data_IF_354867870223
#
_entry.id   IF_354867870223
#
_cell.length_a   1.000
_cell.length_b   1.000
_cell.length_c   1.000
_cell.angle_alpha   90.00
_cell.angle_beta   90.00
_cell.angle_gamma   90.00
#
_symmetry.space_group_name_H-M   'P 1'
#
loop_
_entity.id
_entity.type
_entity.pdbx_description
1 polymer ?
#
# COMPACT_ATOMS: atom_id res chain seq x y z
N UNK A 1 -12.86 11.43 -1.48
CA UNK A 1 -12.84 10.22 -2.60
C UNK A 1 -13.65 10.10 -3.24
N UNK A 2 -13.55 9.64 -4.73
CA UNK A 2 -14.48 9.98 -5.94
C UNK A 2 -15.68 8.67 -6.00
N UNK A 3 -15.54 7.50 -4.75
CA UNK A 3 -16.65 6.93 -4.52
C UNK A 3 -17.92 6.99 -5.46
N UNK A 4 -18.65 8.15 -4.52
CA UNK A 4 -19.85 8.34 -4.75
C UNK A 4 -20.02 8.34 -6.91
N UNK A 5 -18.95 9.27 -7.05
CA UNK A 5 -18.68 9.36 -8.80
C UNK A 5 -18.53 8.11 -9.69
N UNK A 6 -18.34 7.07 -9.11
CA UNK A 6 -17.65 5.63 -9.63
C UNK A 6 -18.79 4.62 -9.02
N UNK A 7 -19.71 4.69 -8.52
CA UNK A 7 -20.71 4.11 -8.00
C UNK A 7 -20.17 3.11 -6.84
N UNK A 8 -19.36 2.87 -6.01
CA UNK A 8 -18.56 2.38 -4.99
C UNK A 8 -19.19 2.51 -4.14
N UNK A 9 -19.68 1.10 -3.45
CA UNK A 9 -19.89 1.50 -1.78
C UNK A 9 -18.54 1.66 -1.10
N UNK A 10 -18.77 2.00 -0.06
CA UNK A 10 -17.01 2.15 0.45
C UNK A 10 -17.71 2.05 2.36
N UNK A 11 -17.61 0.42 3.06
CA UNK A 11 -17.35 0.50 3.86
C UNK A 11 -15.84 0.88 4.76
N UNK A 12 -15.82 1.59 6.07
CA UNK A 12 -14.79 1.91 6.93
C UNK A 12 -14.81 1.07 8.34
N UNK A 13 -13.76 1.12 9.04
CA UNK A 13 -13.91 0.55 10.21
C UNK A 13 -12.71 1.25 11.18
N UNK A 14 -13.04 1.22 12.46
CA UNK A 14 -12.03 1.58 13.74
C UNK A 14 -11.25 0.65 14.17
N UNK A 15 -11.32 -1.27 13.38
CA UNK A 15 -10.68 -2.16 14.33
C UNK A 15 -9.24 -2.07 13.78
N UNK A 16 -8.70 -2.02 14.58
CA UNK A 16 -7.12 -2.07 14.03
C UNK A 16 -6.23 -3.67 13.39
N UNK A 17 -6.87 -3.85 11.96
CA UNK A 17 -6.35 -4.68 11.13
C UNK A 17 -4.90 -5.30 11.54
N UNK A 18 -4.35 -4.40 11.79
CA UNK A 18 -2.88 -4.16 11.03
C UNK A 18 -2.03 -4.76 12.21
N UNK A 19 -1.87 -4.77 13.76
CA UNK A 19 -2.15 -4.99 15.29
C UNK A 19 -2.52 -6.01 15.43
N UNK A 20 -4.16 -6.43 15.23
CA UNK A 20 -4.47 -7.57 15.02
C UNK A 20 -3.86 -8.66 13.99
N UNK A 21 -3.19 -8.65 13.44
CA UNK A 21 -2.81 -9.35 12.28
C UNK A 21 -4.08 -10.20 11.76
N UNK A 22 -4.84 -9.57 11.48
CA UNK A 22 -6.47 -9.95 11.37
C UNK A 22 -6.22 -9.65 9.38
N UNK A 23 -6.14 -10.54 9.14
CA UNK A 23 -5.80 -10.81 7.76
C UNK A 23 -7.17 -10.89 7.56
N UNK A 24 -7.96 -10.26 6.68
CA UNK A 24 -9.45 -10.52 6.65
C UNK A 24 -10.08 -11.88 7.30
N UNK A 25 -10.75 -11.47 8.77
CA UNK A 25 -11.21 -12.10 9.59
C UNK A 25 -12.20 -12.37 8.76
N UNK A 26 -13.05 -11.60 7.29
CA UNK A 26 -14.25 -12.13 6.76
C UNK A 26 -13.04 -12.56 5.21
N UNK A 27 -13.30 -13.22 4.88
CA UNK A 27 -12.78 -13.83 3.73
C UNK A 27 -12.64 -13.08 2.02
N UNK A 28 -13.02 -12.08 2.25
CA UNK A 28 -14.11 -11.28 0.88
C UNK A 28 -12.81 -10.65 0.09
N UNK A 29 -11.87 -10.19 0.79
CA UNK A 29 -10.63 -9.18 0.17
C UNK A 29 -9.94 -10.11 -1.12
N UNK A 30 -10.17 -10.03 -2.44
CA UNK A 30 -8.95 -10.27 -3.39
C UNK A 30 -7.78 -9.35 -3.43
N UNK A 31 -7.91 -8.25 -3.26
CA UNK A 31 -6.89 -6.86 -3.52
C UNK A 31 -6.71 -6.17 -2.02
N UNK A 32 -5.29 -6.16 -2.03
CA UNK A 32 -5.47 -4.68 -0.83
C UNK A 32 -4.46 -3.51 -1.28
N UNK A 33 -5.03 -2.70 -0.93
CA UNK A 33 -4.45 -1.29 -2.30
C UNK A 33 -4.31 -0.18 -0.59
N UNK A 34 -2.70 -0.23 -0.58
CA UNK A 34 -2.41 1.12 0.78
C UNK A 34 -2.04 2.05 -0.39
N UNK A 35 -2.18 3.38 0.82
CA UNK A 35 -1.82 4.58 0.06
C UNK A 35 -1.39 5.13 1.57
N UNK A 36 -0.50 6.06 1.29
CA UNK A 36 0.09 7.26 2.95
C UNK A 36 -0.20 6.77 4.04
N UNK A 37 0.39 5.32 3.94
CA UNK A 37 0.64 4.83 5.01
C UNK A 37 1.93 4.68 5.45
N UNK A 38 2.95 5.07 5.08
CA UNK A 38 4.16 5.09 4.98
C UNK A 38 5.10 6.31 5.56
N UNK A 39 4.75 6.95 6.43
CA UNK A 39 4.99 8.09 7.07
C UNK A 39 5.83 8.07 8.41
N UNK A 40 5.20 6.83 9.37
CA UNK A 40 6.24 6.51 10.24
C UNK A 40 6.28 5.12 10.54
N UNK A 41 8.29 4.74 10.96
CA UNK A 41 8.71 3.91 10.87
C UNK A 41 8.01 2.86 11.97
N UNK A 42 7.65 3.22 13.26
CA UNK A 42 6.89 1.90 13.71
C UNK A 42 5.62 1.39 12.90
N UNK A 43 4.86 2.22 12.71
CA UNK A 43 3.42 2.04 11.61
C UNK A 43 4.24 1.54 10.38
N UNK A 44 4.77 1.56 9.51
CA UNK A 44 5.60 1.01 8.31
C UNK A 44 6.37 -0.34 8.82
N UNK A 45 6.82 -0.85 9.92
CA UNK A 45 6.90 -2.18 10.12
C UNK A 45 6.20 -3.27 10.13
N UNK A 46 5.29 -3.14 11.19
CA UNK A 46 3.92 -3.55 11.76
C UNK A 46 3.16 -4.31 10.27
N UNK A 47 2.57 -2.81 9.37
CA UNK A 47 2.04 -2.54 8.52
C UNK A 47 2.65 -3.56 7.03
N UNK A 48 4.01 -3.63 7.07
CA UNK A 48 5.32 -4.61 6.04
C UNK A 48 4.94 -5.86 6.31
N UNK A 49 4.93 -6.40 7.64
CA UNK A 49 5.01 -7.55 8.13
C UNK A 49 3.45 -8.25 8.15
N UNK A 50 2.22 -7.26 8.09
CA UNK A 50 1.10 -7.67 7.73
C UNK A 50 0.67 -7.79 6.07
N UNK A 51 1.46 -6.99 5.50
CA UNK A 51 1.21 -7.19 3.80
C UNK A 51 1.54 -8.62 3.51
N UNK A 52 2.86 -8.79 3.99
CA UNK A 52 3.19 -9.99 3.61
C UNK A 52 2.34 -11.23 4.08
N UNK A 53 1.50 -11.28 5.16
CA UNK A 53 1.01 -12.21 5.84
C UNK A 53 -0.17 -12.64 5.10
N UNK A 54 -0.57 -10.96 4.58
CA UNK A 54 -1.58 -11.30 3.45
C UNK A 54 -1.46 -11.83 2.12
N UNK A 55 -0.33 -11.60 1.53
CA UNK A 55 0.52 -11.83 0.17
C UNK A 55 0.51 -13.59 0.22
N UNK A 56 1.04 -14.19 1.36
CA UNK A 56 1.14 -15.19 1.86
C UNK A 56 -0.68 -16.05 1.58
N UNK A 57 -1.18 -15.21 2.21
CA UNK A 57 -2.51 -15.76 2.16
C UNK A 57 -3.43 -15.55 0.46
N UNK A 58 -2.51 -15.61 -0.23
CA UNK A 58 -2.83 -15.29 -1.62
C UNK A 58 -3.45 -13.82 -2.59
N UNK A 59 -3.58 -12.91 -1.55
CA UNK A 59 -3.97 -11.51 -2.02
C UNK A 59 -3.18 -10.97 -2.89
N UNK A 60 -3.57 -9.90 -3.60
CA UNK A 60 -2.60 -8.98 -4.32
C UNK A 60 -2.77 -8.08 -3.53
N UNK A 61 -1.69 -7.27 -3.45
CA UNK A 61 -1.25 -6.11 -2.96
C UNK A 61 -0.62 -5.06 -3.60
N UNK A 62 -1.12 -3.53 -3.78
CA UNK A 62 -0.44 -2.86 -4.22
C UNK A 62 -0.48 -2.09 -3.44
N UNK A 63 0.94 -0.73 -3.74
CA UNK A 63 1.00 0.22 -3.15
C UNK A 63 1.33 1.67 -3.57
N UNK A 64 0.36 2.53 -3.33
CA UNK A 64 0.61 3.74 -3.88
C UNK A 64 1.66 4.49 -3.41
N UNK A 65 2.67 5.21 -3.84
CA UNK A 65 3.76 6.30 -3.41
C UNK A 65 4.17 5.80 -2.24
N UNK A 66 4.75 4.63 -1.70
CA UNK A 66 5.20 4.51 -0.84
C UNK A 66 6.37 5.29 0.69
N UNK A 67 6.53 6.53 -0.20
CA UNK A 67 7.27 7.85 0.22
C UNK A 67 9.01 6.74 0.58
N UNK A 68 9.26 7.31 1.67
CA UNK A 68 10.84 6.76 2.48
C UNK A 68 11.03 6.05 2.93
N UNK A 69 9.89 5.62 3.38
CA UNK A 69 9.88 4.28 4.67
C UNK A 69 9.66 2.76 4.73
N UNK A 70 9.15 2.83 3.37
CA UNK A 70 8.95 0.96 3.02
C UNK A 70 10.25 0.45 2.29
N UNK A 71 10.83 1.27 2.01
CA UNK A 71 12.37 0.59 1.69
C UNK A 71 13.33 0.70 3.04
N UNK A 72 13.01 0.93 4.34
CA UNK A 72 14.19 1.53 4.85
C UNK A 72 15.20 0.29 5.25
N UNK A 73 14.69 -1.14 5.23
CA UNK A 73 15.61 -2.11 5.85
C UNK A 73 15.76 -2.94 4.35
N UNK A 74 16.90 -3.70 4.34
CA UNK A 74 17.77 -3.81 3.15
C UNK A 74 16.78 -5.29 2.46
N UNK A 75 15.78 -5.95 3.18
CA UNK A 75 15.11 -6.81 3.13
C UNK A 75 14.44 -6.55 2.34
N UNK A 76 13.62 -5.14 2.38
CA UNK A 76 12.10 -4.65 2.01
C UNK A 76 13.05 -3.70 0.75
N UNK A 77 14.46 -3.68 0.54
CA UNK A 77 14.68 -2.88 -1.48
C UNK A 77 13.94 -3.46 -2.21
N UNK A 78 13.56 -2.25 -2.91
CA UNK A 78 13.06 -3.08 -4.75
C UNK A 78 14.01 -3.81 -5.03
N UNK A 79 13.30 -4.88 -5.73
CA UNK A 79 13.72 -5.97 -6.54
C UNK A 79 13.37 -6.96 -5.17
N UNK A 80 13.66 -7.06 -4.13
CA UNK A 80 13.35 -8.20 -3.19
C UNK A 80 12.03 -8.88 -3.11
N UNK A 81 11.19 -8.10 -2.62
CA UNK A 81 9.98 -8.39 -2.60
C UNK A 81 8.94 -7.18 -3.03
N UNK A 82 9.19 -6.47 -3.45
CA UNK A 82 8.74 -5.51 -4.27
C UNK A 82 8.94 -5.17 -5.85
N UNK A 83 8.05 -5.37 -6.55
CA UNK A 83 8.90 -4.59 -8.07
C UNK A 83 8.25 -2.97 -8.37
N UNK A 84 8.61 -2.29 -8.57
CA UNK A 84 7.82 -1.20 -9.50
C UNK A 84 6.99 -1.46 -10.37
N UNK A 85 5.57 -1.68 -10.94
CA UNK A 85 4.59 -1.69 -11.73
C UNK A 85 4.62 -0.61 -12.81
N UNK A 86 4.59 0.93 -12.05
CA UNK A 86 4.11 1.88 -13.32
C UNK A 86 4.65 3.16 -12.34
N UNK A 87 4.31 4.54 -13.18
CA UNK A 87 4.85 5.52 -13.09
C UNK A 87 3.39 6.25 -13.60
N UNK A 88 3.10 7.49 -12.91
CA UNK A 88 1.92 8.18 -13.34
C UNK A 88 2.96 9.76 -13.35
N UNK A 89 2.39 10.68 -14.44
CA UNK A 89 1.95 11.96 -14.35
C UNK A 89 1.34 12.58 -13.10
N UNK A 90 1.26 13.59 -12.43
CA UNK A 90 0.63 14.30 -11.36
C UNK A 90 0.38 15.71 -12.59
N UNK A 91 -0.88 16.13 -12.25
CA UNK A 91 -1.02 17.20 -12.43
C UNK A 91 -0.19 18.66 -11.97
N UNK A 92 -0.23 20.06 -12.74
CA UNK A 92 0.12 21.14 -12.09
C UNK A 92 -0.25 21.64 -10.80
N UNK A 93 -1.50 21.25 -10.28
CA UNK A 93 -1.85 21.08 -8.94
C UNK A 93 -1.03 20.45 -7.43
N UNK A 94 -0.73 19.67 -8.19
CA UNK A 94 0.34 18.48 -7.31
C UNK A 94 1.43 19.18 -6.98
N UNK A 95 1.96 19.43 -8.31
CA UNK A 95 3.21 20.57 -8.00
C UNK A 95 3.27 21.77 -7.32
N UNK A 96 2.32 22.57 -7.53
CA UNK A 96 1.92 23.65 -6.67
C UNK A 96 1.93 23.59 -5.13
N UNK A 97 1.17 22.16 -5.13
CA UNK A 97 0.73 22.28 -3.40
C UNK A 97 1.58 21.45 -3.03
N UNK A 98 2.63 20.33 -3.30
CA UNK A 98 3.33 19.47 -2.62
C UNK A 98 4.05 19.14 -2.99
N UNK A 99 4.76 19.83 -4.42
CA UNK A 99 6.02 19.97 -5.12
C UNK A 99 6.82 18.47 -5.76
N UNK A 100 5.55 18.08 -6.09
CA UNK A 100 5.73 16.11 -6.64
C UNK A 100 4.83 16.34 -7.80
N UNK A 101 5.72 16.02 -8.90
CA UNK A 101 5.11 15.87 -10.10
C UNK A 101 4.86 14.70 -11.15
N UNK A 102 5.49 13.48 -10.02
CA UNK A 102 5.27 11.89 -10.36
C UNK A 102 4.36 11.30 -9.24
N UNK A 103 3.77 9.86 -9.40
CA UNK A 103 3.84 9.24 -8.67
C UNK A 103 3.83 7.72 -8.83
N UNK A 104 4.42 7.28 -7.91
CA UNK A 104 4.77 5.24 -8.26
C UNK A 104 3.69 4.12 -7.64
N UNK A 105 3.54 3.21 -8.19
CA UNK A 105 3.17 2.18 -8.31
C UNK A 105 3.87 0.75 -7.89
N UNK A 106 4.06 0.49 -6.81
CA UNK A 106 4.36 -1.30 -6.26
C UNK A 106 3.56 -1.98 -6.51
N UNK A 107 4.30 -3.33 -6.37
CA UNK A 107 3.17 -4.65 -5.92
C UNK A 107 4.14 -5.20 -4.97
N UNK A 108 3.84 -6.05 -4.00
CA UNK A 108 4.59 -7.19 -3.46
C UNK A 108 4.47 -8.40 -4.17
N UNK A 109 5.01 -9.27 -3.99
CA UNK A 109 5.60 -10.76 -4.40
C UNK A 109 5.73 -11.70 -3.41
N UNK A 110 6.04 -12.71 -3.91
CA UNK A 110 6.71 -13.90 -2.83
C UNK A 110 8.10 -13.99 -3.03
N UNK A 111 8.89 -14.29 -2.62
CA UNK A 111 9.88 -14.88 -3.52
C UNK A 111 9.47 -16.62 -2.49
N UNK A 112 9.45 -17.47 -3.90
CA UNK A 112 9.89 -18.54 -3.84
C UNK A 112 11.13 -19.12 -3.66
#
# INVERSE_FOLDING_TARGET
MNARLNKVAVNVTDTDLISSMKIGTAEDWNVVLVGDMFYENPLADKLVKWLRSAKLAGKFIYIGDPGRYLFVTTKDRPGNFFAHITRYKLGMKMFQDHGVVDTDVWKLFHLS
#
